data_IF_417249236360
#
_entry.id   IF_417249236360
#
_cell.length_a   1.000
_cell.length_b   1.000
_cell.length_c   1.000
_cell.angle_alpha   90.00
_cell.angle_beta   90.00
_cell.angle_gamma   90.00
#
_symmetry.space_group_name_H-M   'P 1'
#
loop_
_entity.id
_entity.type
_entity.pdbx_description
1 polymer ?
#
# COMPACT_ATOMS: atom_id res chain seq x y z
N UNK A 1 45.51 -5.76 -5.37
CA UNK A 1 44.66 -4.72 -4.40
C UNK A 1 43.70 -4.29 -6.33
N UNK A 2 44.06 -4.51 -7.66
CA UNK A 2 43.01 -4.08 -8.24
C UNK A 2 41.53 -4.68 -8.36
N UNK A 3 41.09 -6.31 -7.74
CA UNK A 3 39.61 -6.83 -7.84
C UNK A 3 39.24 -6.56 -6.44
N UNK A 4 39.72 -5.93 -5.90
CA UNK A 4 39.08 -5.42 -4.00
C UNK A 4 38.02 -4.39 -4.68
N UNK A 5 39.14 -3.07 -5.72
CA UNK A 5 38.13 -1.75 -5.84
C UNK A 5 37.05 -2.37 -6.54
N UNK A 6 36.90 -3.07 -7.78
CA UNK A 6 36.38 -3.54 -8.47
C UNK A 6 34.96 -3.93 -7.72
N UNK A 7 35.41 -4.91 -6.41
CA UNK A 7 34.11 -5.84 -5.78
C UNK A 7 33.92 -4.52 -5.02
N UNK A 8 34.14 -3.37 -4.25
CA UNK A 8 33.83 -2.95 -3.91
C UNK A 8 32.75 -1.48 -4.58
N UNK A 9 33.46 -1.11 -5.84
CA UNK A 9 32.19 -0.45 -6.63
C UNK A 9 31.07 -1.34 -6.95
N UNK A 10 31.42 -2.62 -7.36
CA UNK A 10 29.63 -3.25 -7.58
C UNK A 10 28.74 -3.06 -6.57
N UNK A 11 29.43 -3.25 -5.52
CA UNK A 11 28.73 -3.86 -3.91
C UNK A 11 28.05 -2.15 -4.06
N UNK A 12 28.58 -1.29 -3.71
CA UNK A 12 28.16 0.10 -3.78
C UNK A 12 27.16 0.34 -4.85
N UNK A 13 27.13 -0.01 -6.22
CA UNK A 13 26.16 -0.17 -7.18
C UNK A 13 24.77 -0.75 -6.88
N UNK A 14 25.23 -1.89 -6.42
CA UNK A 14 24.12 -2.94 -5.90
C UNK A 14 23.16 -2.27 -4.74
N UNK A 15 24.01 -1.80 -3.85
CA UNK A 15 23.02 -0.92 -2.71
C UNK A 15 22.66 0.31 -3.22
N UNK A 16 23.06 1.06 -3.68
CA UNK A 16 21.90 1.99 -4.29
C UNK A 16 20.90 1.76 -5.37
N UNK A 17 20.64 0.57 -6.14
CA UNK A 17 19.70 0.09 -7.13
C UNK A 17 18.81 -0.57 -6.10
N UNK A 18 19.06 -1.03 -4.96
CA UNK A 18 18.04 -1.69 -3.97
C UNK A 18 17.62 -0.56 -3.49
N UNK A 19 17.97 0.20 -3.16
CA UNK A 19 17.54 1.74 -2.10
C UNK A 19 16.13 1.99 -3.58
N UNK A 20 17.15 2.04 -4.30
CA UNK A 20 16.14 3.03 -5.60
C UNK A 20 15.22 1.86 -6.13
N UNK A 21 14.77 0.78 -5.90
CA UNK A 21 14.00 -0.05 -6.06
C UNK A 21 12.78 0.06 -4.68
N UNK A 22 13.55 -0.14 -3.51
CA UNK A 22 12.65 0.27 -2.56
C UNK A 22 12.05 1.37 -2.74
N UNK A 23 12.29 2.44 -3.19
CA UNK A 23 12.47 3.95 -3.00
C UNK A 23 10.74 3.92 -4.03
N UNK A 24 10.88 3.25 -5.56
CA UNK A 24 9.91 3.11 -5.85
C UNK A 24 8.87 2.61 -5.71
N UNK A 25 9.15 1.23 -4.99
CA UNK A 25 7.94 0.58 -4.64
C UNK A 25 7.34 0.97 -3.33
N UNK A 26 7.51 1.80 -3.09
CA UNK A 26 6.84 2.44 -1.96
C UNK A 26 6.38 3.61 -2.51
N UNK A 27 6.47 4.24 -3.23
CA UNK A 27 6.26 5.56 -4.70
C UNK A 27 4.96 4.85 -4.98
N UNK A 28 5.12 3.80 -5.85
CA UNK A 28 3.85 2.92 -6.39
C UNK A 28 2.78 2.83 -5.10
N UNK A 29 3.48 2.36 -4.58
CA UNK A 29 2.32 1.36 -3.06
C UNK A 29 1.71 2.77 -2.91
N UNK A 30 1.74 4.18 -2.37
CA UNK A 30 1.09 5.10 -2.05
C UNK A 30 0.11 5.48 -3.16
N UNK A 31 0.71 5.57 -4.16
CA UNK A 31 -0.06 6.32 -5.43
C UNK A 31 -1.33 5.01 -6.06
N UNK A 32 -1.07 3.82 -5.60
CA UNK A 32 -2.21 2.77 -6.18
C UNK A 32 -2.99 3.27 -4.83
N UNK A 33 -2.55 2.93 -3.38
CA UNK A 33 -3.66 3.34 -2.33
C UNK A 33 -4.53 4.66 -2.80
N UNK A 34 -3.99 5.47 -3.25
CA UNK A 34 -4.68 6.94 -3.30
C UNK A 34 -5.69 6.88 -4.14
N UNK A 35 -5.31 6.36 -5.54
CA UNK A 35 -6.03 6.06 -6.86
C UNK A 35 -6.92 4.70 -6.35
N UNK A 36 -6.77 3.70 -5.47
CA UNK A 36 -8.00 2.96 -4.69
C UNK A 36 -9.25 4.00 -3.83
N UNK A 37 -8.06 4.59 -3.03
CA UNK A 37 -9.39 5.53 -2.40
C UNK A 37 -10.26 6.78 -2.94
N UNK A 38 -9.53 7.01 -4.41
CA UNK A 38 -10.03 7.79 -5.11
C UNK A 38 -11.59 7.63 -5.98
N UNK A 39 -11.07 6.04 -6.32
CA UNK A 39 -11.97 5.51 -7.10
C UNK A 39 -13.44 5.21 -5.88
N UNK A 40 -13.09 5.10 -4.70
CA UNK A 40 -14.62 5.23 -4.12
C UNK A 40 -15.29 5.58 -3.94
N UNK A 41 -14.12 7.46 -3.78
CA UNK A 41 -14.85 8.56 -3.97
C UNK A 41 -15.53 8.98 -5.25
N UNK A 42 -15.57 8.40 -6.25
CA UNK A 42 -16.04 8.38 -7.98
C UNK A 42 -17.77 7.36 -7.71
N UNK A 43 -17.23 6.64 -7.54
CA UNK A 43 -18.56 5.47 -6.93
C UNK A 43 -19.70 5.95 -6.18
N UNK A 44 -19.23 6.74 -4.71
CA UNK A 44 -19.89 7.62 -3.63
C UNK A 44 -20.67 8.76 -4.30
N UNK A 45 -19.53 9.22 -5.34
CA UNK A 45 -20.21 10.47 -6.19
C UNK A 45 -21.32 10.07 -7.06
N UNK A 46 -21.05 9.47 -8.15
CA UNK A 46 -21.60 8.42 -9.26
C UNK A 46 -23.07 7.87 -8.18
N UNK A 47 -23.29 7.53 -7.12
CA UNK A 47 -24.16 6.57 -6.52
C UNK A 47 -24.65 5.03 -6.93
N UNK A 48 -23.34 4.82 -7.39
CA UNK A 48 -23.21 3.48 -7.93
C UNK A 48 -23.14 2.39 -7.17
N UNK A 49 -23.57 1.04 -7.02
CA UNK A 49 -23.36 0.11 -6.14
C UNK A 49 -22.21 -0.27 -6.63
N UNK A 50 -20.83 -0.87 -5.45
CA UNK A 50 -19.61 -1.20 -5.84
C UNK A 50 -19.76 -2.50 -6.17
N UNK A 51 -19.23 -2.91 -7.19
CA UNK A 51 -18.67 -4.42 -7.54
C UNK A 51 -18.00 -5.32 -6.09
N UNK A 52 -18.76 -6.46 -5.88
CA UNK A 52 -18.72 -7.23 -5.14
C UNK A 52 -17.35 -7.40 -4.34
N UNK A 53 -16.19 -7.69 -5.87
CA UNK A 53 -15.30 -7.70 -5.86
C UNK A 53 -13.90 -6.68 -5.09
N UNK A 54 -14.48 -5.84 -5.32
CA UNK A 54 -14.16 -4.24 -4.70
C UNK A 54 -14.39 -4.58 -3.24
N UNK A 55 -15.18 -4.68 -2.63
CA UNK A 55 -15.49 -4.81 -1.16
C UNK A 55 -14.48 -6.00 -0.49
N UNK A 56 -14.85 -6.92 -1.56
CA UNK A 56 -13.95 -8.18 -1.18
C UNK A 56 -12.20 -7.91 -1.17
N UNK A 57 -12.00 -7.25 -2.31
CA UNK A 57 -10.17 -7.26 -1.92
C UNK A 57 -10.30 -6.09 -0.56
N UNK A 58 -11.05 -5.27 -0.69
CA UNK A 58 -10.54 -4.06 0.44
C UNK A 58 -10.82 -4.87 1.78
N UNK A 59 -11.36 -5.44 1.99
CA UNK A 59 -11.67 -6.27 3.22
C UNK A 59 -10.27 -7.11 3.57
N UNK A 60 -9.92 -8.06 2.32
CA UNK A 60 -9.08 -8.68 2.91
C UNK A 60 -7.51 -8.02 2.97
N UNK A 61 -7.44 -7.00 2.05
CA UNK A 61 -5.97 -5.78 2.22
C UNK A 61 -6.00 -5.43 3.48
N UNK A 62 -7.63 -5.10 3.91
CA UNK A 62 -7.15 -4.57 5.31
C UNK A 62 -6.70 -5.25 6.56
N UNK A 63 -7.40 -7.18 6.03
CA UNK A 63 -7.53 -7.96 7.29
C UNK A 63 -5.56 -8.35 7.23
N UNK A 64 -5.37 -8.54 5.99
CA UNK A 64 -3.55 -8.66 5.32
C UNK A 64 -3.09 -7.62 6.33
N UNK A 65 -3.45 -6.63 6.73
CA UNK A 65 -2.54 -5.34 7.15
C UNK A 65 -2.97 -5.94 8.69
N UNK A 66 -3.73 -5.58 8.87
CA UNK A 66 -4.00 -6.07 10.32
C UNK A 66 -3.16 -6.98 10.88
N UNK A 67 -3.51 -8.18 9.86
CA UNK A 67 -2.52 -9.65 11.27
C UNK A 67 -1.21 -9.59 11.03
N UNK A 68 -0.47 -8.60 9.29
CA UNK A 68 1.39 -7.87 9.85
C UNK A 68 0.98 -6.74 10.00
N UNK A 69 0.23 -6.19 10.96
CA UNK A 69 0.53 -5.16 11.91
C UNK A 69 1.91 -5.08 13.01
N UNK A 70 1.33 -6.67 13.44
CA UNK A 70 2.20 -6.43 14.72
C UNK A 70 3.77 -7.07 14.59
N UNK A 71 4.27 -8.00 13.27
CA UNK A 71 5.54 -8.49 13.07
C UNK A 71 5.59 -6.72 11.92
N UNK A 72 5.23 -5.84 11.71
CA UNK A 72 6.14 -4.78 11.49
C UNK A 72 6.10 -3.14 11.96
N UNK A 73 5.08 -3.62 13.64
CA UNK A 73 5.20 -2.52 14.25
C UNK A 73 6.65 -1.81 15.12
N UNK A 74 7.57 -2.75 15.15
CA UNK A 74 8.92 -2.55 15.81
C UNK A 74 9.46 -1.49 15.16
N UNK A 75 9.34 -1.11 13.92
CA UNK A 75 9.93 -0.16 13.15
C UNK A 75 8.96 1.14 12.71
N UNK A 76 9.50 2.11 13.30
CA UNK A 76 8.81 3.31 13.21
C UNK A 76 8.02 3.46 11.53
N UNK A 77 9.27 3.31 10.84
CA UNK A 77 8.30 3.37 9.16
C UNK A 77 8.37 2.10 8.80
N UNK A 78 7.68 1.15 9.11
CA UNK A 78 7.03 0.45 8.72
C UNK A 78 5.43 0.48 9.78
N UNK A 79 5.21 0.88 10.81
CA UNK A 79 4.54 1.33 11.62
C UNK A 79 3.33 2.88 10.75
N UNK A 80 4.51 3.54 10.59
CA UNK A 80 3.62 4.55 9.20
C UNK A 80 2.97 4.08 8.46
N UNK A 81 3.98 3.46 7.45
CA UNK A 81 3.45 2.69 6.35
C UNK A 81 1.90 1.97 6.31
N UNK A 82 2.29 0.87 7.93
CA UNK A 82 1.12 0.20 8.20
C UNK A 82 -0.20 0.73 8.39
N UNK A 83 -0.17 1.82 9.52
CA UNK A 83 -1.24 2.68 9.78
C UNK A 83 -1.67 3.53 7.96
N UNK A 84 -1.38 4.31 7.47
CA UNK A 84 -1.32 4.92 6.58
C UNK A 84 -2.29 3.44 5.35
N UNK A 85 -1.57 2.37 5.29
CA UNK A 85 -2.95 1.28 4.61
C UNK A 85 -4.15 1.12 5.28
N UNK A 86 -3.82 1.31 6.35
CA UNK A 86 -5.19 0.72 7.78
C UNK A 86 -6.42 1.86 6.92
N UNK A 87 -5.59 3.07 7.57
CA UNK A 87 -6.73 4.14 6.85
C UNK A 87 -7.10 4.52 5.42
N UNK A 88 -6.61 4.17 4.90
CA UNK A 88 -6.76 4.22 3.22
C UNK A 88 -7.56 2.82 3.16
N UNK A 89 -7.81 1.57 3.27
CA UNK A 89 -7.78 0.57 3.11
C UNK A 89 -9.37 0.45 3.74
N UNK A 90 -9.57 0.79 5.08
CA UNK A 90 -10.20 0.97 6.29
C UNK A 90 -11.78 2.33 5.53
N UNK A 91 -11.00 3.18 5.55
CA UNK A 91 -11.70 4.23 4.71
C UNK A 91 -12.39 3.85 3.11
N UNK A 92 -11.45 3.12 2.46
CA UNK A 92 -12.41 2.61 1.18
C UNK A 92 -13.56 1.63 1.31
N UNK A 93 -13.10 0.50 2.50
CA UNK A 93 -14.09 -0.40 2.55
C UNK A 93 -15.66 0.40 3.27
N UNK A 94 -14.90 1.58 4.04
CA UNK A 94 -16.78 1.87 4.73
C UNK A 94 -17.33 2.83 3.74
N UNK A 95 -16.58 3.44 3.00
CA UNK A 95 -17.24 3.53 1.46
C UNK A 95 -17.96 3.02 0.89
N UNK A 96 -17.20 1.71 0.59
CA UNK A 96 -17.64 0.48 -0.73
C UNK A 96 -19.19 0.43 0.13
N UNK A 97 -19.32 -0.26 1.70
CA UNK A 97 -20.16 -0.68 2.67
C UNK A 97 -21.19 -0.13 2.10
N UNK A 98 -21.11 1.17 2.60
CA UNK A 98 -21.95 2.63 2.38
C UNK A 98 -22.91 2.11 1.23
N UNK A 99 -21.87 2.55 0.09
CA UNK A 99 -22.54 2.52 -1.61
C UNK A 99 -23.08 1.65 -1.70
N UNK A 100 -23.22 0.01 -0.87
CA UNK A 100 -23.72 -1.41 -0.91
C UNK A 100 -24.96 -1.46 -0.43
N UNK A 101 -24.81 -0.76 0.57
CA UNK A 101 -26.70 -0.48 1.39
C UNK A 101 -27.33 0.38 1.43
N UNK A 102 -26.59 1.81 0.98
CA UNK A 102 -27.60 2.75 0.56
C UNK A 102 -28.11 2.73 -1.16
N UNK A 103 -26.78 2.31 -2.46
CA UNK A 103 -27.44 2.54 -3.51
C UNK A 103 -27.65 0.53 -3.80
#
# INVERSE_FOLDING_TARGET
>A
MRFVKISQSIGIQLQKRKELLYNLGAISSYTSMLIFLWHGIVILSSKQQPKHTLVLYAASTLFSILVMAPYKWDKKWMRIKTSIGMTVFGLSLLIYLFCFWAY
#
